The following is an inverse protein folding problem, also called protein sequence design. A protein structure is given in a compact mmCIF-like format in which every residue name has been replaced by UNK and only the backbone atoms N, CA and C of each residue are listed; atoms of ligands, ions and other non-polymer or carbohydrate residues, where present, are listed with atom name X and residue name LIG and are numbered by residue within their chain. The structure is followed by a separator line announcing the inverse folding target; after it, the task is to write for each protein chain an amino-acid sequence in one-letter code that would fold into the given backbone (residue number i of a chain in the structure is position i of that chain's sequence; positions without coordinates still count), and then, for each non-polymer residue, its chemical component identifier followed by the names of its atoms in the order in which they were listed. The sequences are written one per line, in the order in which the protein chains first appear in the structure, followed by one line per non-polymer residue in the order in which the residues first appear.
data_IF_276140622880
#
_entry.id   IF_276140622880
#
_cell.length_a   1.000
_cell.length_b   1.000
_cell.length_c   1.000
_cell.angle_alpha   90.00
_cell.angle_beta   90.00
_cell.angle_gamma   90.00
#
_symmetry.space_group_name_H-M   'P 1'
#
loop_
_entity.id
_entity.type
_entity.pdbx_description
1 polymer ?
#
# COMPACT_ATOMS: atom_id res chain seq x y z
N UNK A 1 17.75 38.93 -2.21
CA UNK A 1 17.63 37.94 -1.45
C UNK A 1 16.63 37.09 -1.82
N UNK A 2 15.65 37.68 -1.63
CA UNK A 2 14.57 36.14 -1.86
C UNK A 2 13.96 35.64 -2.89
N UNK A 3 14.72 36.03 -4.55
CA UNK A 3 14.58 34.88 -5.64
C UNK A 3 15.63 33.42 -5.12
N UNK A 4 16.67 33.52 -4.97
CA UNK A 4 17.83 32.32 -4.72
C UNK A 4 16.75 31.68 -3.67
N UNK A 5 16.08 32.01 -2.45
CA UNK A 5 15.90 31.51 -1.50
C UNK A 5 14.34 30.36 -2.28
N UNK A 6 13.38 31.53 -2.95
CA UNK A 6 12.41 30.99 -3.70
C UNK A 6 12.72 29.61 -4.67
N UNK A 7 13.60 30.06 -5.54
CA UNK A 7 14.76 28.72 -6.35
C UNK A 7 14.94 27.44 -5.98
N UNK A 8 15.64 27.85 -4.67
CA UNK A 8 15.92 26.76 -3.99
C UNK A 8 14.56 25.82 -3.34
N UNK A 9 13.80 26.48 -2.82
CA UNK A 9 12.46 26.04 -2.62
C UNK A 9 11.97 25.23 -3.31
N UNK A 10 11.76 25.48 -4.70
CA UNK A 10 11.31 24.88 -5.90
C UNK A 10 11.98 23.81 -6.33
N UNK A 11 13.07 24.14 -6.50
CA UNK A 11 14.02 22.90 -6.71
C UNK A 11 13.45 21.51 -5.78
N UNK A 12 14.22 21.87 -4.66
CA UNK A 12 13.69 20.65 -3.57
C UNK A 12 12.41 20.28 -3.34
N UNK A 13 11.32 21.19 -3.98
CA UNK A 13 10.31 20.62 -4.30
C UNK A 13 9.92 19.58 -5.27
N UNK A 14 10.85 20.03 -6.44
CA UNK A 14 10.74 18.76 -7.85
C UNK A 14 11.38 17.91 -7.39
N UNK A 15 12.72 18.07 -6.70
CA UNK A 15 13.70 16.78 -6.31
C UNK A 15 12.58 15.87 -5.82
N UNK A 16 11.89 16.30 -4.41
CA UNK A 16 10.86 15.44 -3.49
C UNK A 16 9.71 14.86 -4.45
N UNK A 17 9.12 15.48 -5.34
CA UNK A 17 7.58 15.34 -6.28
C UNK A 17 8.70 14.04 -7.43
N UNK A 18 9.99 14.17 -7.92
CA UNK A 18 10.39 12.84 -9.18
C UNK A 18 10.61 12.09 -7.99
N UNK A 19 11.03 12.11 -7.02
CA UNK A 19 11.68 10.57 -6.30
C UNK A 19 9.82 10.00 -5.93
N UNK A 20 8.96 10.87 -5.14
CA UNK A 20 7.96 10.23 -5.47
C UNK A 20 7.51 10.01 -6.10
N UNK A 21 7.17 10.27 -7.08
CA UNK A 21 6.61 9.73 -8.72
C UNK A 21 7.62 8.28 -9.46
N UNK A 22 8.87 8.37 -9.02
CA UNK A 22 10.04 7.14 -9.22
C UNK A 22 9.30 5.97 -8.23
N UNK A 23 8.95 5.92 -7.07
CA UNK A 23 8.78 5.15 -5.93
C UNK A 23 7.29 4.47 -6.51
N UNK A 24 6.63 5.73 -6.71
CA UNK A 24 5.00 4.79 -6.79
C UNK A 24 4.89 3.45 -7.85
N UNK A 25 5.65 3.42 -8.71
CA UNK A 25 5.60 2.49 -9.81
C UNK A 25 6.12 1.03 -9.17
N UNK A 26 7.40 1.43 -8.37
CA UNK A 26 7.90 0.11 -7.73
C UNK A 26 7.37 -0.21 -6.50
N UNK A 27 6.06 0.61 -5.66
CA UNK A 27 5.61 0.38 -4.62
C UNK A 27 4.21 -0.87 -5.01
N UNK A 28 3.76 -0.07 -6.04
CA UNK A 28 2.73 -0.41 -6.66
C UNK A 28 2.93 -2.14 -7.41
N UNK A 29 4.04 -2.41 -7.83
CA UNK A 29 4.55 -3.74 -8.29
C UNK A 29 5.09 -4.71 -7.60
N UNK A 30 5.93 -4.09 -6.32
CA UNK A 30 6.14 -4.72 -5.47
C UNK A 30 4.73 -5.55 -4.95
N UNK A 31 3.69 -4.40 -4.53
CA UNK A 31 2.26 -5.29 -3.51
C UNK A 31 1.78 -6.05 -4.52
N UNK A 32 1.78 -5.50 -6.00
CA UNK A 32 0.88 -6.69 -6.86
C UNK A 32 1.58 -7.68 -6.93
N UNK A 33 2.87 -7.58 -7.44
CA UNK A 33 3.37 -8.86 -7.75
C UNK A 33 3.80 -9.91 -6.60
N UNK A 34 4.17 -9.18 -5.23
CA UNK A 34 5.27 -10.49 -4.05
C UNK A 34 4.48 -9.95 -2.90
N UNK A 35 3.08 -9.21 -2.45
CA UNK A 35 2.23 -8.70 -1.64
C UNK A 35 3.09 -8.09 -0.46
N UNK A 36 4.64 -7.08 -1.34
CA UNK A 36 5.11 -6.83 0.17
C UNK A 36 4.31 -5.09 -0.10
N UNK A 37 3.69 -4.62 1.50
CA UNK A 37 2.85 -3.69 1.82
C UNK A 37 4.29 -2.82 2.15
N UNK A 38 4.17 -1.45 1.54
CA UNK A 38 5.54 -0.70 1.99
C UNK A 38 4.74 0.37 2.66
N UNK A 39 5.48 1.14 3.85
CA UNK A 39 5.17 1.53 4.92
C UNK A 39 6.35 2.77 5.36
N UNK A 40 6.55 4.02 5.83
CA UNK A 40 6.84 4.93 6.61
C UNK A 40 6.72 5.56 7.97
N UNK A 41 7.34 4.72 8.62
CA UNK A 41 7.01 5.01 10.25
C UNK A 41 5.72 4.62 10.02
N UNK A 42 5.18 3.48 10.07
CA UNK A 42 3.79 3.04 10.54
C UNK A 42 2.67 3.32 9.02
N UNK A 43 2.87 4.43 7.97
CA UNK A 43 2.25 5.12 7.53
C UNK A 43 2.22 3.97 6.02
N UNK A 44 1.30 3.49 5.35
CA UNK A 44 1.29 2.54 4.77
C UNK A 44 1.32 3.82 3.47
N UNK A 45 1.59 2.93 2.39
CA UNK A 45 2.12 3.70 1.20
C UNK A 45 0.88 3.16 -0.28
N UNK A 46 0.67 2.00 0.10
CA UNK A 46 -0.58 1.84 -0.80
C UNK A 46 -1.51 2.37 -1.12
N UNK A 47 -1.81 2.42 -2.57
CA UNK A 47 -2.34 3.42 -3.59
C UNK A 47 -2.11 5.38 -2.80
N UNK A 48 -1.10 5.36 -2.26
CA UNK A 48 -0.85 6.92 -2.13
C UNK A 48 -0.26 7.69 -3.13
N UNK A 49 -0.64 9.01 -3.28
CA UNK A 49 -0.39 10.00 -4.07
C UNK A 49 1.39 10.17 -4.03
N UNK A 50 1.77 10.93 -4.94
CA UNK A 50 2.92 11.73 -4.61
C UNK A 50 3.28 12.42 -3.67
N UNK A 51 2.28 13.33 -3.07
CA UNK A 51 2.08 14.05 -1.83
C UNK A 51 1.94 13.44 -1.06
N UNK A 52 1.04 12.08 -0.76
CA UNK A 52 1.04 11.57 0.51
C UNK A 52 2.44 10.66 0.66
N UNK A 53 3.14 10.33 -0.44
CA UNK A 53 4.53 9.60 -0.23
C UNK A 53 5.78 10.98 0.66
N UNK A 54 5.76 12.12 0.08
CA UNK A 54 6.46 13.03 0.58
C UNK A 54 5.93 13.67 2.28
N UNK A 55 4.78 13.65 2.61
CA UNK A 55 4.14 13.61 3.58
C UNK A 55 4.80 12.91 4.68
N UNK A 56 4.62 11.13 3.83
CA UNK A 56 4.68 10.51 4.82
C UNK A 56 6.78 10.35 5.39
N UNK A 57 7.09 10.51 4.21
CA UNK A 57 8.34 11.19 4.21
C UNK A 57 8.91 12.22 5.93
N UNK A 58 8.20 13.40 5.48
CA UNK A 58 8.15 14.75 6.50
C UNK A 58 8.13 13.83 7.75
N UNK A 59 6.99 13.27 7.95
CA UNK A 59 6.49 13.12 9.50
C UNK A 59 7.69 11.94 10.19
N UNK A 60 8.59 11.37 9.56
CA UNK A 60 9.83 10.92 10.20
C UNK A 60 10.20 11.95 11.28
N UNK A 61 10.37 13.03 10.86
CA UNK A 61 11.12 14.21 11.86
C UNK A 61 10.20 13.86 13.62
N UNK A 62 8.64 13.37 13.53
CA UNK A 62 8.35 13.64 14.90
C UNK A 62 8.51 12.08 15.38
N UNK A 63 9.24 11.12 14.85
CA UNK A 63 9.87 10.17 15.46
C UNK A 63 11.52 9.99 16.02
N UNK A 64 12.29 10.75 15.18
CA UNK A 64 13.55 11.07 14.76
C UNK A 64 14.15 12.15 15.29
N UNK A 65 13.32 13.29 15.09
CA UNK A 65 13.85 14.56 14.97
C UNK A 65 14.45 15.42 13.79
N UNK A 66 14.45 14.30 12.95
CA UNK A 66 14.62 15.26 12.01
C UNK A 66 13.78 14.13 10.70
N UNK A 67 13.69 15.30 9.42
CA UNK A 67 12.73 14.38 8.07
C UNK A 67 13.97 13.39 7.82
N UNK A 68 13.45 12.39 7.03
CA UNK A 68 13.80 11.42 6.38
C UNK A 68 13.67 11.98 4.66
N UNK A 69 15.03 11.78 3.64
CA UNK A 69 14.08 12.55 2.08
C UNK A 69 14.22 11.66 1.79
N UNK A 70 13.49 11.78 0.52
CA UNK A 70 12.57 10.83 -0.37
C UNK A 70 14.33 9.86 -1.27
N UNK A 71 15.60 10.95 -1.52
CA UNK A 71 16.33 10.15 -2.30
C UNK A 71 17.23 9.11 -1.10
N UNK A 72 17.08 9.46 0.44
CA UNK A 72 17.38 8.47 1.01
C UNK A 72 16.39 7.06 1.29
N UNK A 73 15.82 7.03 0.93
CA UNK A 73 14.54 5.85 0.83
C UNK A 73 14.47 5.17 -0.29
N UNK A 74 14.85 6.12 -1.82
CA UNK A 74 14.07 5.48 -3.03
C UNK A 74 15.21 4.22 -3.26
N UNK A 75 17.06 4.40 -2.83
CA UNK A 75 17.89 3.23 -3.53
C UNK A 75 16.81 1.62 -2.10
N UNK A 76 16.81 2.19 -1.73
CA UNK A 76 15.87 0.82 -0.90
C UNK A 76 14.78 0.58 -1.32
N UNK A 77 13.98 0.95 -2.20
CA UNK A 77 12.48 0.93 -2.54
C UNK A 77 13.20 -0.35 -4.10
N UNK A 78 14.33 0.33 -4.82
CA UNK A 78 14.76 0.20 -5.87
C UNK A 78 15.31 -1.51 -5.55
N UNK A 79 16.23 -1.40 -4.63
CA UNK A 79 16.17 -2.50 -4.15
C UNK A 79 15.47 -3.58 -3.21
N UNK A 80 14.49 -3.50 -2.70
CA UNK A 80 13.60 -4.54 -2.99
C UNK A 80 12.58 -4.75 -3.77
N UNK A 81 12.84 -3.99 -4.75
CA UNK A 81 11.96 -4.38 -6.45
C UNK A 81 12.77 -5.55 -7.22
N UNK A 82 13.72 -5.18 -6.76
CA UNK A 82 14.99 -6.54 -7.58
C UNK A 82 15.01 -7.91 -6.24
N UNK A 83 15.20 -7.69 -5.39
CA UNK A 83 15.26 -9.14 -4.27
C UNK A 83 14.15 -9.91 -4.49
N UNK A 84 14.27 -10.95 -4.47
CA UNK A 84 13.44 -12.25 -4.33
C UNK A 84 13.12 -12.48 -2.66
N UNK A 85 11.42 -11.76 -2.37
CA UNK A 85 11.02 -11.56 -0.96
C UNK A 85 9.75 -12.52 -0.77
N UNK A 86 9.21 -13.13 0.26
CA UNK A 86 8.39 -13.81 0.80
C UNK A 86 7.07 -12.67 1.13
N UNK A 87 6.52 -12.57 0.99
CA UNK A 87 4.77 -11.70 1.33
C UNK A 87 5.40 -10.83 2.72
N UNK A 88 4.92 -9.50 2.99
CA UNK A 88 5.85 -9.21 4.22
C UNK A 88 4.96 -7.49 4.26
N UNK A 89 5.18 -7.17 5.49
CA UNK A 89 5.29 -5.32 5.58
C UNK A 89 6.15 -5.43 6.09
N UNK A 90 6.99 -4.01 5.39
CA UNK A 90 8.16 -3.43 5.17
C UNK A 90 7.92 -1.56 5.25
N UNK A 91 8.96 -1.91 6.30
CA UNK A 91 8.84 -0.05 7.10
C UNK A 91 10.04 0.40 6.23
N UNK A 92 10.07 0.72 4.58
CA UNK A 92 11.15 1.31 3.96
C UNK A 92 11.53 2.80 4.88
N UNK A 93 10.59 3.25 5.99
CA UNK A 93 11.19 4.52 6.80
C UNK A 93 12.21 4.44 7.88
N UNK A 94 11.68 2.91 8.27
CA UNK A 94 13.34 2.80 9.18
C UNK A 94 14.16 2.27 8.64
N UNK A 95 14.15 1.19 7.91
CA UNK A 95 15.37 0.65 7.21
C UNK A 95 16.55 2.13 6.61
N UNK A 96 15.61 2.63 5.77
CA UNK A 96 16.37 4.09 5.43
C UNK A 96 16.71 4.92 6.16
N UNK A 97 16.36 5.35 7.57
CA UNK A 97 17.22 5.47 8.60
C UNK A 97 18.23 4.74 8.87
N UNK A 98 17.83 3.48 9.60
CA UNK A 98 18.97 2.84 10.06
C UNK A 98 20.17 2.82 9.12
N UNK A 99 19.90 2.78 7.78
CA UNK A 99 21.26 2.66 6.85
C UNK A 99 21.50 4.41 6.94
N UNK A 100 21.10 5.12 6.61
CA UNK A 100 21.32 6.25 6.38
C UNK A 100 22.19 7.25 7.89
N UNK A 101 21.76 6.49 9.13
CA UNK A 101 22.13 7.43 10.52
C UNK A 101 22.25 6.32 11.56
N UNK A 102 21.23 5.36 11.64
CA UNK A 102 21.61 3.81 12.95
C UNK A 102 22.86 3.31 12.06
N UNK A 103 21.91 1.74 12.72
CA UNK A 103 23.11 0.51 12.53
C UNK A 103 23.65 0.44 11.58
N UNK A 104 23.67 0.89 10.42
CA UNK A 104 23.93 0.44 8.68
C UNK A 104 24.76 1.83 8.45
N UNK A 105 24.88 2.54 9.25
CA UNK A 105 25.77 3.73 9.03
C UNK A 105 26.81 3.70 8.87
N UNK A 106 27.54 3.03 8.57
CA UNK A 106 29.26 2.26 8.13
C UNK A 106 29.18 1.40 7.67
N UNK A 107 28.23 0.70 7.11
CA UNK A 107 27.87 0.28 6.16
C UNK A 107 27.56 0.65 4.59
N UNK A 108 28.83 0.05 3.71
CA UNK A 108 28.63 1.00 2.58
C UNK A 108 27.58 0.15 1.29
N UNK A 109 27.71 -1.13 1.53
CA UNK A 109 26.72 -1.95 0.80
C UNK A 109 25.48 -2.28 1.36
N UNK A 110 24.64 -1.64 0.41
CA UNK A 110 22.87 -1.41 1.18
C UNK A 110 22.42 -2.83 0.52
N UNK A 111 22.99 -3.93 -0.26
CA UNK A 111 22.51 -5.26 -0.80
C UNK A 111 22.79 -6.02 0.73
N UNK A 112 24.39 -6.12 1.37
CA UNK A 112 24.47 -6.78 2.41
C UNK A 112 23.34 -6.53 3.51
N UNK A 113 23.19 -5.03 3.93
CA UNK A 113 22.60 -4.23 4.51
C UNK A 113 21.14 -5.26 4.56
N UNK A 114 20.63 -5.19 3.60
CA UNK A 114 18.74 -5.48 3.22
C UNK A 114 18.95 -7.24 3.29
N UNK A 115 19.77 -7.65 2.96
CA UNK A 115 19.63 -9.20 3.33
C UNK A 115 20.02 -9.31 4.69
N UNK A 116 20.57 -8.77 5.73
CA UNK A 116 20.67 -8.91 7.13
C UNK A 116 19.22 -8.41 7.85
N UNK A 117 18.76 -7.66 7.39
CA UNK A 117 17.27 -6.81 7.99
C UNK A 117 16.25 -7.69 7.65
N UNK A 118 16.47 -8.13 6.17
CA UNK A 118 15.67 -8.94 5.76
C UNK A 118 15.50 -10.54 5.41
N UNK A 119 16.14 -10.95 6.60
CA UNK A 119 17.00 -12.55 6.23
C UNK A 119 15.38 -13.83 6.88
N UNK A 120 14.83 -13.19 7.29
CA UNK A 120 13.43 -13.40 7.36
C UNK A 120 12.31 -13.76 6.40
N UNK A 121 12.82 -13.43 5.31
CA UNK A 121 11.70 -13.28 4.05
C UNK A 121 12.53 -12.94 2.75
N UNK A 122 14.00 -13.04 3.02
CA UNK A 122 14.58 -13.04 1.62
C UNK A 122 14.59 -14.28 1.25
N UNK A 123 14.90 -14.80 -0.29
CA UNK A 123 14.71 -15.65 -0.40
C UNK A 123 13.67 -16.95 0.15
N UNK A 124 13.04 -16.33 0.79
CA UNK A 124 12.12 -17.59 1.32
C UNK A 124 11.00 -17.52 -0.10
N UNK A 125 10.32 -18.51 0.50
CA UNK A 125 9.00 -19.28 -0.40
C UNK A 125 7.11 -18.45 0.36
N UNK A 126 6.70 -18.48 -0.34
CA UNK A 126 5.05 -17.98 -0.15
C UNK A 126 4.46 -19.41 0.66
N UNK A 127 4.58 -19.39 1.84
CA UNK A 127 3.89 -20.72 2.47
C UNK A 127 2.64 -20.92 3.17
N UNK A 128 2.06 -19.37 3.05
CA UNK A 128 0.63 -19.20 3.22
C UNK A 128 -0.50 -19.41 2.22
N UNK A 129 -1.03 -20.54 2.65
CA UNK A 129 -2.68 -21.19 2.27
C UNK A 129 -3.50 -19.87 1.76
N UNK A 130 -3.93 -19.54 0.84
CA UNK A 130 -4.91 -18.49 0.75
C UNK A 130 -6.01 -18.79 1.39
N UNK A 131 -6.91 -18.34 2.33
CA UNK A 131 -7.78 -18.37 3.15
C UNK A 131 -9.29 -17.44 2.38
N UNK A 132 -10.18 -18.20 2.08
CA UNK A 132 -11.54 -17.83 1.57
C UNK A 132 -12.50 -17.36 2.75
N UNK A 133 -12.88 -16.15 2.64
CA UNK A 133 -13.44 -15.12 3.44
C UNK A 133 -14.84 -15.11 3.58
N UNK A 134 -15.79 -15.09 4.27
CA UNK A 134 -17.19 -15.09 3.65
C UNK A 134 -18.28 -14.03 4.96
N UNK A 135 -18.16 -12.64 4.31
CA UNK A 135 -18.70 -11.86 5.56
C UNK A 135 -20.14 -12.08 5.81
N UNK A 136 -20.53 -12.15 7.17
CA UNK A 136 -21.84 -12.48 7.70
C UNK A 136 -22.46 -10.88 7.84
N UNK A 137 -23.39 -10.79 7.50
CA UNK A 137 -23.80 -9.08 6.98
C UNK A 137 -23.28 -7.72 6.05
N UNK A 138 -23.89 -6.94 5.51
CA UNK A 138 -23.47 -6.02 4.89
C UNK A 138 -24.00 -4.29 5.18
N UNK A 139 -24.13 -4.56 6.61
CA UNK A 139 -24.25 -3.04 7.62
C UNK A 139 -22.94 -1.87 6.84
N UNK A 140 -22.29 -1.42 7.70
CA UNK A 140 -21.52 -0.44 7.89
C UNK A 140 -19.98 -0.70 8.02
N UNK A 141 -19.62 -1.58 8.87
CA UNK A 141 -18.69 -2.65 9.29
C UNK A 141 -18.13 -3.58 8.05
N UNK A 142 -19.67 -4.50 7.53
CA UNK A 142 -19.33 -5.50 6.80
C UNK A 142 -19.06 -4.79 5.53
N UNK A 143 -19.62 -3.58 5.07
CA UNK A 143 -19.43 -2.56 3.66
C UNK A 143 -17.40 -2.76 3.63
N UNK A 144 -17.32 -1.51 5.03
CA UNK A 144 -15.95 -0.79 4.97
C UNK A 144 -14.75 -2.49 5.22
N UNK A 145 -14.92 -3.29 5.02
CA UNK A 145 -14.11 -4.82 5.80
C UNK A 145 -14.44 -5.05 4.29
N UNK A 146 -15.62 -5.05 3.34
CA UNK A 146 -16.04 -5.77 1.98
C UNK A 146 -14.91 -4.72 0.65
N UNK A 147 -15.08 -3.57 1.04
CA UNK A 147 -13.69 -2.48 0.42
C UNK A 147 -12.34 -2.61 0.73
N UNK A 148 -12.30 -2.90 2.00
CA UNK A 148 -10.71 -3.34 2.56
C UNK A 148 -10.09 -4.33 1.87
N UNK A 149 -11.12 -5.57 1.58
CA UNK A 149 -10.51 -6.94 1.01
C UNK A 149 -10.52 -6.74 -0.35
N UNK A 150 -11.20 -6.03 -1.07
CA UNK A 150 -11.62 -5.73 -2.56
C UNK A 150 -10.09 -5.13 -3.01
N UNK A 151 -9.92 -3.62 -2.27
CA UNK A 151 -9.04 -3.13 -2.52
C UNK A 151 -7.51 -3.56 -2.40
N UNK A 152 -7.66 -4.57 -1.40
CA UNK A 152 -5.90 -5.62 -1.46
C UNK A 152 -6.31 -6.49 -1.72
N UNK A 153 -6.96 -7.02 -2.91
CA UNK A 153 -7.28 -8.23 -3.95
C UNK A 153 -6.31 -8.48 -5.16
N UNK A 154 -5.71 -9.66 -4.90
CA UNK A 154 -4.51 -9.99 -5.67
C UNK A 154 -3.54 -10.79 -5.91
N UNK A 155 -3.52 -11.52 -7.03
CA UNK A 155 -2.38 -13.10 -6.85
C UNK A 155 -1.85 -13.01 -5.65
N UNK A 156 -1.03 -12.66 -4.51
CA UNK A 156 -0.35 -12.73 -3.56
C UNK A 156 -1.58 -12.25 -2.51
N UNK A 157 -2.52 -11.83 -2.43
CA UNK A 157 -3.32 -11.43 -0.99
C UNK A 157 -4.30 -12.93 -0.74
N UNK A 158 -3.60 -13.13 0.50
CA UNK A 158 -4.16 -14.52 1.01
C UNK A 158 -5.96 -14.42 1.63
N UNK A 159 -6.70 -13.06 1.52
CA UNK A 159 -7.77 -13.17 2.06
C UNK A 159 -8.44 -12.65 0.53
N UNK A 160 -9.43 -14.16 0.85
CA UNK A 160 -10.16 -14.19 -0.51
C UNK A 160 -11.56 -13.53 -0.47
N UNK A 161 -12.69 -12.46 -0.29
CA UNK A 161 -13.84 -12.26 -0.21
C UNK A 161 -14.43 -13.07 -1.21
N UNK A 162 -15.63 -13.94 -0.41
CA UNK A 162 -15.98 -15.34 -1.87
C UNK A 162 -17.56 -14.72 -1.81
N UNK A 163 -17.86 -14.43 -0.68
CA UNK A 163 -19.23 -14.40 -0.35
C UNK A 163 -19.75 -13.23 0.58
N UNK A 164 -20.77 -12.59 0.67
CA UNK A 164 -21.63 -11.81 1.68
C UNK A 164 -23.35 -12.22 2.03
N UNK A 165 -23.44 -12.84 2.92
CA UNK A 165 -24.32 -13.02 3.48
C UNK A 165 -25.09 -12.02 3.69
N UNK A 166 -26.54 -11.42 3.40
CA UNK A 166 -27.60 -10.62 3.82
C UNK A 166 -28.81 -11.42 4.00
N UNK A 167 -29.50 -10.38 5.00
CA UNK A 167 -31.06 -10.98 5.27
C UNK A 167 -31.50 -10.16 4.33
N UNK A 168 -32.61 -11.18 3.51
CA UNK A 168 -33.44 -10.09 2.22
C UNK A 168 -33.22 -11.06 0.89
N UNK A 169 -33.60 -11.12 -0.02
CA UNK A 169 -33.58 -11.64 -1.37
C UNK A 169 -34.71 -11.38 -2.21
N UNK A 170 -35.11 -10.16 -1.84
CA UNK A 170 -36.38 -9.25 -2.97
C UNK A 170 -36.20 -8.46 -4.03
N UNK A 171 -36.65 -8.47 -5.12
CA UNK A 171 -36.02 -7.60 -5.95
C UNK A 171 -35.83 -6.25 -5.58
N UNK A 172 -34.08 -6.23 -6.86
CA UNK A 172 -33.82 -4.86 -6.46
C UNK A 172 -32.25 -5.15 -5.09
N UNK A 173 -32.37 -5.97 -4.41
CA UNK A 173 -31.52 -5.66 -2.77
C UNK A 173 -29.91 -5.77 -3.81
N UNK A 174 -29.83 -6.71 -4.76
CA UNK A 174 -28.29 -6.53 -5.32
C UNK A 174 -27.59 -5.18 -5.87
N UNK A 175 -29.08 -4.60 -6.38
CA UNK A 175 -28.51 -3.17 -6.83
C UNK A 175 -28.31 -2.05 -5.99
N UNK A 176 -29.07 -2.52 -4.78
CA UNK A 176 -29.08 -1.70 -3.61
C UNK A 176 -27.72 -1.97 -3.35
N UNK A 177 -27.58 -2.94 -3.17
CA UNK A 177 -25.89 -3.25 -2.11
C UNK A 177 -24.80 -2.88 -2.86
N UNK A 178 -25.16 -3.08 -4.09
CA UNK A 178 -24.14 -2.45 -5.25
C UNK A 178 -23.73 -1.01 -5.20
N UNK A 179 -25.09 -0.37 -4.92
CA UNK A 179 -25.01 1.14 -4.98
C UNK A 179 -24.17 1.50 -3.44
N UNK A 180 -24.29 1.05 -2.82
CA UNK A 180 -23.75 1.27 -0.90
C UNK A 180 -22.22 0.91 -1.02
N UNK A 181 -22.40 0.06 -1.53
CA UNK A 181 -20.69 -0.41 -2.09
C UNK A 181 -20.23 1.06 -2.49
N UNK A 182 -20.63 1.34 -3.91
CA UNK A 182 -20.18 2.22 -4.65
C UNK A 182 -20.18 3.48 -3.83
N UNK A 183 -20.65 3.84 -3.20
CA UNK A 183 -20.64 5.51 -2.25
C UNK A 183 -21.45 5.12 -1.09
N UNK A 184 -20.50 5.63 -0.03
CA UNK A 184 -20.21 5.83 1.72
C UNK A 184 -20.49 6.92 1.79
N UNK A 185 -20.88 7.73 2.45
CA UNK A 185 -20.85 8.98 2.92
C UNK A 185 -20.02 9.88 3.99
N UNK A 186 -19.31 8.56 4.70
CA UNK A 186 -18.38 8.72 5.07
C UNK A 186 -16.64 8.44 4.65
N UNK A 187 -16.64 7.17 3.85
CA UNK A 187 -15.54 6.83 3.52
C UNK A 187 -15.30 7.01 1.72
N UNK A 188 -16.48 7.86 1.27
CA UNK A 188 -15.79 8.41 -0.33
C UNK A 188 -16.69 7.25 -0.98
N UNK A 189 -16.39 7.39 -2.47
CA UNK A 189 -16.48 6.50 -3.64
C UNK A 189 -15.37 5.50 -3.18
N UNK A 190 -15.97 4.63 -4.08
CA UNK A 190 -14.99 2.71 -3.85
C UNK A 190 -14.33 3.54 -5.33
N UNK A 191 -13.25 2.67 -4.69
CA UNK A 191 -11.81 2.92 -5.75
C UNK A 191 -11.92 1.86 -6.36
N UNK A 192 -12.64 1.68 -7.29
CA UNK A 192 -12.65 0.54 -8.62
C UNK A 192 -13.69 0.44 -9.05
N UNK A 193 -14.24 -0.46 -9.73
CA UNK A 193 -15.74 -0.63 -10.89
C UNK A 193 -16.22 -1.62 -9.88
N UNK A 194 -17.48 -1.30 -9.94
CA UNK A 194 -18.97 -2.53 -9.60
C UNK A 194 -19.68 -3.16 -10.32
N UNK A 195 -19.91 -3.96 -11.19
CA UNK A 195 -21.07 -4.30 -11.83
C UNK A 195 -21.70 -5.26 -10.91
N UNK A 196 -22.77 -5.29 -11.50
CA UNK A 196 -24.23 -6.68 -11.11
C UNK A 196 -24.63 -7.70 -12.13
N UNK A 197 -24.03 -8.61 -11.73
CA UNK A 197 -24.17 -9.92 -12.34
C UNK A 197 -25.05 -10.60 -12.23
N UNK A 198 -26.42 -10.45 -12.65
CA UNK A 198 -28.03 -10.86 -11.80
C UNK A 198 -28.08 -12.48 -12.21
N UNK A 199 -27.69 -12.81 -13.96
CA UNK A 199 -27.33 -14.41 -13.85
C UNK A 199 -27.21 -14.75 -12.87
N UNK A 200 -25.71 -14.45 -12.44
CA UNK A 200 -24.75 -15.05 -10.85
C UNK A 200 -25.45 -14.94 -9.71
N UNK A 201 -26.04 -13.98 -9.60
CA UNK A 201 -26.50 -13.18 -8.52
C UNK A 201 -25.51 -12.58 -7.67
N UNK A 202 -24.58 -12.13 -8.31
CA UNK A 202 -23.29 -11.61 -7.66
C UNK A 202 -22.83 -10.11 -8.15
N UNK A 203 -22.10 -9.95 -7.18
CA UNK A 203 -21.34 -8.18 -7.33
C UNK A 203 -20.15 -8.62 -7.72
N UNK A 204 -19.16 -8.07 -9.58
CA UNK A 204 -18.38 -8.02 -9.56
C UNK A 204 -17.50 -6.69 -9.43
N UNK A 205 -16.55 -6.82 -8.57
CA UNK A 205 -15.99 -5.93 -8.13
C UNK A 205 -14.03 -6.04 -8.46
N UNK A 206 -13.80 -4.75 -9.48
CA UNK A 206 -12.19 -4.98 -9.91
C UNK A 206 -11.88 -6.08 -11.11
N UNK A 207 -13.33 -6.77 -11.53
CA UNK A 207 -12.85 -8.06 -11.92
C UNK A 207 -12.91 -9.39 -11.41
N UNK A 208 -13.58 -9.56 -10.06
CA UNK A 208 -13.54 -10.54 -9.23
C UNK A 208 -15.15 -10.56 -8.85
#
# INVERSE_FOLDING_TARGET
MNQQVEQDLQKSWQERQEYAERMLPLIGKLYRNRAIEISVYGRSLLNASAIDVIKAHRSVRLHEGQKLRLRESFPIVDALSVLQLAPAQIDVGKLAWEFNYGRGKEQTDLGAFLNQELSDIVNQGDEQAPQDVVLYGFGRIGRLLARLLIERQGTNNKLRLRAIVVRGGGDGDLEKRASLLRRDSVHGPFNGSITVDKERNALLANGS
#
